data_IF_745195337137
#
_entry.id   IF_745195337137
#
_cell.length_a   1.000
_cell.length_b   1.000
_cell.length_c   1.000
_cell.angle_alpha   90.00
_cell.angle_beta   90.00
_cell.angle_gamma   90.00
#
_symmetry.space_group_name_H-M   'P 1'
#
loop_
_entity.id
_entity.type
_entity.pdbx_description
1 polymer ?
#
# COMPACT_ATOMS: atom_id res chain seq x y z
N UNK A 1 10.53 -31.14 2.12
CA UNK A 1 10.53 -31.10 0.85
C UNK A 1 10.90 -29.23 0.65
N UNK A 2 12.05 -28.97 0.73
CA UNK A 2 12.40 -27.64 0.48
C UNK A 2 12.17 -26.55 -1.06
N UNK A 3 10.77 -26.19 -0.81
CA UNK A 3 10.60 -25.69 -2.03
C UNK A 3 11.43 -24.43 -2.25
N UNK A 4 12.46 -24.20 -3.31
CA UNK A 4 13.31 -23.62 -3.89
C UNK A 4 12.12 -22.43 -4.47
N UNK A 5 12.40 -21.17 -4.14
CA UNK A 5 11.21 -19.89 -4.63
C UNK A 5 12.65 -19.66 -5.81
N UNK A 6 12.45 -19.41 -7.05
CA UNK A 6 12.73 -19.26 -7.91
C UNK A 6 12.25 -17.81 -7.71
N UNK A 7 13.05 -16.72 -7.78
CA UNK A 7 12.59 -15.22 -7.84
C UNK A 7 13.04 -14.90 -9.97
N UNK A 8 11.74 -14.41 -10.59
CA UNK A 8 12.07 -13.92 -11.50
C UNK A 8 12.89 -12.34 -11.93
N UNK A 9 13.26 -12.52 -12.96
CA UNK A 9 13.33 -10.76 -13.63
C UNK A 9 12.50 -9.55 -12.82
N UNK A 10 11.34 -10.39 -13.21
CA UNK A 10 10.32 -9.12 -13.24
C UNK A 10 9.45 -8.90 -11.79
N UNK A 11 10.06 -9.22 -11.04
CA UNK A 11 10.14 -9.54 -9.05
C UNK A 11 10.94 -8.22 -8.66
N UNK A 12 12.02 -8.42 -9.61
CA UNK A 12 12.96 -7.42 -8.89
C UNK A 12 13.08 -5.52 -9.66
N UNK A 13 11.37 -5.84 -10.50
CA UNK A 13 10.56 -4.31 -11.05
C UNK A 13 10.18 -3.90 -10.20
N UNK A 14 9.16 -4.64 -9.11
CA UNK A 14 8.16 -4.13 -8.32
C UNK A 14 9.41 -3.55 -7.09
N UNK A 15 10.39 -4.08 -6.52
CA UNK A 15 11.60 -3.34 -5.29
C UNK A 15 11.96 -2.46 -5.87
N UNK A 16 12.39 -2.33 -7.45
CA UNK A 16 13.27 -0.96 -7.32
C UNK A 16 12.24 0.06 -7.80
N UNK A 17 11.16 0.14 -8.60
CA UNK A 17 9.74 1.02 -8.28
C UNK A 17 9.88 1.33 -6.93
N UNK A 18 9.51 0.56 -5.74
CA UNK A 18 9.37 0.70 -4.45
C UNK A 18 10.34 1.87 -3.97
N UNK A 19 11.50 1.34 -4.09
CA UNK A 19 13.05 1.93 -3.42
C UNK A 19 13.04 3.50 -4.40
N UNK A 20 12.64 3.69 -5.63
CA UNK A 20 12.97 4.57 -6.15
C UNK A 20 11.99 5.85 -5.93
N UNK A 21 10.08 5.31 -5.23
CA UNK A 21 9.59 6.16 -5.37
C UNK A 21 9.62 6.72 -3.54
N UNK A 22 9.42 5.64 -2.67
CA UNK A 22 9.91 6.08 -1.13
C UNK A 22 11.06 6.18 -0.72
N UNK A 23 12.49 6.04 -1.44
CA UNK A 23 13.75 6.72 -1.20
C UNK A 23 14.03 5.80 0.33
N UNK A 24 14.02 4.70 -0.02
CA UNK A 24 14.13 3.42 1.22
C UNK A 24 14.68 2.39 0.38
N UNK A 25 15.48 1.83 1.45
CA UNK A 25 16.11 0.84 1.08
C UNK A 25 15.75 -0.53 1.68
N UNK A 26 14.40 -1.30 1.11
CA UNK A 26 13.52 -1.82 1.49
C UNK A 26 14.12 -3.45 2.02
N UNK A 27 15.53 -3.40 1.52
CA UNK A 27 15.86 -5.13 1.34
C UNK A 27 16.89 -5.41 3.06
N UNK A 28 16.77 -3.71 3.32
CA UNK A 28 17.44 -3.93 5.13
C UNK A 28 16.51 -4.11 6.41
N UNK A 29 15.21 -4.65 5.95
CA UNK A 29 14.26 -5.18 6.42
C UNK A 29 14.49 -6.51 7.42
N UNK A 30 14.98 -6.88 7.99
CA UNK A 30 15.27 -8.39 8.88
C UNK A 30 13.86 -8.90 9.36
N UNK A 31 12.57 -8.57 9.03
CA UNK A 31 11.54 -9.01 9.49
C UNK A 31 11.14 -9.20 10.75
N UNK A 32 11.63 -8.38 11.84
CA UNK A 32 11.57 -8.39 13.36
C UNK A 32 10.45 -8.62 13.61
N UNK A 33 8.98 -8.07 13.04
CA UNK A 33 7.89 -7.77 13.19
C UNK A 33 7.18 -6.73 14.26
N UNK A 34 8.29 -6.10 14.05
CA UNK A 34 8.11 -4.77 15.71
C UNK A 34 7.22 -3.70 14.53
N UNK A 35 6.72 -3.84 13.33
CA UNK A 35 6.46 -2.48 12.88
C UNK A 35 4.78 -3.35 13.16
N UNK A 36 4.38 -4.55 12.89
CA UNK A 36 3.14 -5.41 12.78
C UNK A 36 2.26 -5.06 14.29
N UNK A 37 3.14 -5.47 15.63
CA UNK A 37 2.99 -5.12 16.54
C UNK A 37 2.34 -3.92 16.80
N UNK A 38 3.14 -2.47 16.59
CA UNK A 38 2.90 -1.34 16.66
C UNK A 38 2.42 -0.87 16.17
N UNK A 39 1.03 -1.36 14.55
CA UNK A 39 0.34 -0.89 13.90
C UNK A 39 -1.16 -1.11 14.19
N UNK A 40 -1.27 -0.09 15.21
CA UNK A 40 -3.30 0.14 15.56
C UNK A 40 -3.92 -0.62 14.61
N UNK A 41 -3.69 -1.02 13.33
CA UNK A 41 -5.03 -1.31 12.52
C UNK A 41 -4.56 -2.79 11.60
N UNK A 42 -3.30 -3.49 12.30
CA UNK A 42 -2.78 -4.27 11.89
C UNK A 42 -4.08 -5.75 11.16
N UNK A 43 -5.08 -5.24 12.70
CA UNK A 43 -5.47 -6.73 12.97
C UNK A 43 -6.75 -6.66 11.26
N UNK A 44 -6.56 -5.54 10.93
CA UNK A 44 -7.75 -5.44 9.98
C UNK A 44 -7.04 -5.65 8.06
N UNK A 45 -5.55 -5.63 8.69
CA UNK A 45 -4.66 -5.51 7.45
C UNK A 45 -4.88 -7.04 6.80
N UNK A 46 -5.19 -7.52 5.50
CA UNK A 46 -4.63 -8.30 4.55
C UNK A 46 -3.55 -8.54 4.89
N UNK A 47 -2.70 -7.56 4.35
CA UNK A 47 -0.84 -7.61 4.72
C UNK A 47 -0.46 -6.69 6.13
N UNK A 48 -0.21 -7.49 7.20
CA UNK A 48 0.45 -6.99 8.11
C UNK A 48 1.71 -5.66 7.72
N UNK A 49 2.28 -4.90 8.20
CA UNK A 49 3.37 -4.00 7.94
C UNK A 49 4.44 -4.71 7.37
N UNK A 50 5.03 -5.63 8.45
CA UNK A 50 6.07 -6.79 8.19
C UNK A 50 5.33 -7.24 7.01
N UNK A 51 4.36 -8.07 6.71
CA UNK A 51 4.09 -9.04 5.73
C UNK A 51 4.70 -8.04 4.17
N UNK A 52 3.82 -6.42 4.32
CA UNK A 52 3.89 -5.73 2.97
C UNK A 52 5.64 -5.53 2.63
N UNK A 53 6.32 -5.78 4.00
CA UNK A 53 7.52 -5.09 3.47
C UNK A 53 8.57 -6.69 3.13
N UNK A 54 8.05 -7.39 3.37
CA UNK A 54 8.59 -9.04 2.91
C UNK A 54 7.67 -9.24 1.39
N UNK A 55 6.53 -9.05 1.10
CA UNK A 55 6.30 -9.14 -0.05
C UNK A 55 6.40 -7.99 -1.06
N UNK A 56 6.92 -6.84 -0.64
CA UNK A 56 7.93 -6.00 -1.63
C UNK A 56 8.99 -6.44 -1.96
N UNK A 57 10.07 -7.25 -0.84
CA UNK A 57 11.68 -7.82 -0.95
C UNK A 57 11.39 -9.02 -2.01
N UNK A 58 10.46 -9.44 -2.17
CA UNK A 58 9.79 -11.15 -2.49
C UNK A 58 9.76 -10.33 -4.27
N UNK A 59 9.04 -9.15 -4.36
CA UNK A 59 8.09 -8.80 -5.61
C UNK A 59 6.86 -9.06 -5.88
N UNK A 60 6.35 -9.73 -5.03
CA UNK A 60 5.14 -10.21 -5.36
C UNK A 60 4.25 -8.89 -4.99
N UNK A 61 3.66 -9.03 -6.46
CA UNK A 61 2.58 -7.87 -7.04
C UNK A 61 1.30 -8.07 -6.42
N UNK A 62 0.77 -8.92 -5.81
CA UNK A 62 -0.17 -8.76 -5.36
C UNK A 62 -0.46 -8.25 -3.97
N UNK A 63 0.89 -7.34 -3.34
CA UNK A 63 0.27 -5.94 -2.53
C UNK A 63 0.54 -4.93 -2.92
N UNK A 64 -0.15 -5.21 -4.10
CA UNK A 64 -0.67 -3.65 -5.18
C UNK A 64 -2.00 -3.83 -4.80
N UNK A 65 -2.88 -5.15 -4.66
CA UNK A 65 -4.22 -5.30 -4.80
C UNK A 65 -4.73 -5.55 -3.21
N UNK A 66 -3.96 -4.91 -2.65
CA UNK A 66 -4.29 -5.12 -0.72
C UNK A 66 -5.04 -4.11 -0.40
N UNK A 67 -5.68 -4.51 0.66
CA UNK A 67 -6.34 -3.64 1.67
C UNK A 67 -5.34 -2.96 2.15
N UNK A 68 -4.52 -3.28 2.27
CA UNK A 68 -3.67 -2.92 3.11
C UNK A 68 -2.86 -1.40 3.15
N UNK A 69 -2.65 -1.23 1.68
CA UNK A 69 -2.33 0.01 1.26
C UNK A 69 -3.07 1.05 1.33
N UNK A 70 -4.97 0.88 2.23
CA UNK A 70 -5.70 2.00 1.98
C UNK A 70 -5.99 2.06 3.14
N UNK A 71 -5.98 0.98 4.25
CA UNK A 71 -6.02 1.09 5.65
C UNK A 71 -5.01 1.78 6.29
N UNK A 72 -3.78 1.93 5.80
CA UNK A 72 -2.33 2.47 6.66
C UNK A 72 -3.04 3.77 6.75
N UNK A 73 -3.11 4.12 8.07
CA UNK A 73 -3.79 5.72 8.19
C UNK A 73 -2.06 6.48 8.22
N UNK A 74 -1.06 5.76 7.95
CA UNK A 74 0.26 6.71 7.69
C UNK A 74 0.34 7.36 9.25
N UNK A 75 0.05 6.64 10.16
CA UNK A 75 1.03 7.78 11.77
C UNK A 75 1.85 7.61 12.07
N UNK A 76 2.83 6.92 11.28
CA UNK A 76 4.35 7.07 11.32
C UNK A 76 4.87 5.85 12.68
N UNK A 77 4.12 5.44 13.32
CA UNK A 77 4.66 4.86 14.64
C UNK A 77 5.34 3.78 14.08
N UNK A 78 5.21 2.74 13.25
CA UNK A 78 6.12 1.90 12.24
C UNK A 78 7.38 2.17 12.18
N UNK A 79 7.68 3.44 11.43
CA UNK A 79 8.65 4.13 11.01
C UNK A 79 9.29 4.77 12.53
N UNK A 80 9.30 5.16 13.26
CA UNK A 80 9.56 5.67 14.35
C UNK A 80 10.33 4.02 15.45
N UNK A 81 9.57 3.51 15.51
CA UNK A 81 10.04 2.27 15.97
C UNK A 81 10.85 1.18 15.75
N UNK A 82 11.25 1.11 13.97
CA UNK A 82 12.03 0.58 13.13
C UNK A 82 13.35 0.54 13.47
N UNK A 83 14.15 -0.25 13.87
CA UNK A 83 15.59 -0.60 14.29
C UNK A 83 16.24 -0.19 13.20
N UNK A 84 15.99 -0.71 12.06
CA UNK A 84 17.00 -0.44 10.99
C UNK A 84 16.61 0.80 10.17
N UNK A 85 15.49 1.75 10.71
CA UNK A 85 15.47 3.10 10.99
C UNK A 85 14.90 3.26 9.08
N UNK A 86 13.88 2.04 8.67
CA UNK A 86 13.07 2.19 7.51
C UNK A 86 11.98 3.42 7.79
N UNK A 87 11.85 3.49 6.84
CA UNK A 87 10.30 4.94 6.83
C UNK A 87 8.92 3.33 6.14
N UNK A 88 9.12 2.67 7.01
CA UNK A 88 7.24 2.16 6.37
C UNK A 88 6.28 2.40 5.63
N UNK A 89 6.31 3.95 6.58
CA UNK A 89 4.72 4.64 6.22
C UNK A 89 4.85 4.94 4.20
N UNK A 90 6.40 5.63 4.10
CA UNK A 90 6.76 5.99 2.91
C UNK A 90 6.74 4.98 2.15
N UNK A 91 6.82 3.42 2.51
CA UNK A 91 6.81 2.39 1.38
C UNK A 91 5.70 1.88 1.17
N UNK A 92 4.82 1.98 2.36
CA UNK A 92 3.41 1.95 1.92
C UNK A 92 2.61 2.76 0.91
N UNK A 93 2.75 4.03 0.99
CA UNK A 93 2.77 5.13 -0.24
C UNK A 93 3.07 4.78 -1.33
N UNK A 94 4.13 4.67 -1.56
CA UNK A 94 5.35 4.03 -2.89
C UNK A 94 4.14 2.91 -3.65
N UNK A 95 3.64 2.22 -3.08
CA UNK A 95 2.14 0.68 -2.90
C UNK A 95 1.31 1.32 -3.59
N UNK A 96 0.69 2.68 -2.49
CA UNK A 96 -0.70 3.22 -2.85
C UNK A 96 -0.48 4.13 -4.41
N UNK A 97 0.83 4.85 -4.74
CA UNK A 97 1.01 5.72 -5.38
C UNK A 97 1.15 4.66 -7.23
N UNK A 98 1.85 3.45 -7.01
CA UNK A 98 1.99 2.48 -7.94
C UNK A 98 0.72 2.06 -8.56
N UNK A 99 -0.05 1.69 -7.67
CA UNK A 99 -1.56 1.09 -7.93
C UNK A 99 -1.94 2.20 -8.71
N UNK A 100 -2.52 3.40 -8.50
CA UNK A 100 -3.28 4.89 -8.73
C UNK A 100 -2.93 4.92 -10.01
N UNK A 101 -1.45 4.71 -10.52
CA UNK A 101 -1.00 5.02 -11.39
C UNK A 101 -0.93 4.01 -12.73
N UNK A 102 -1.76 3.11 -12.10
CA UNK A 102 -2.86 1.91 -13.36
C UNK A 102 -3.65 2.42 -14.41
N UNK A 103 -4.39 3.65 -13.80
CA UNK A 103 -4.90 4.52 -14.66
C UNK A 103 -6.53 3.95 -14.29
N UNK A 104 -6.85 3.16 -13.53
CA UNK A 104 -8.03 2.27 -13.27
C UNK A 104 -9.34 3.34 -12.32
N UNK A 105 -9.79 3.80 -13.07
CA UNK A 105 -11.61 4.05 -12.05
C UNK A 105 -12.45 3.21 -11.63
N UNK A 106 -12.12 3.05 -10.42
CA UNK A 106 -13.58 2.30 -9.79
C UNK A 106 -14.76 3.26 -9.64
N UNK A 107 -14.39 4.21 -10.00
CA UNK A 107 -16.12 5.51 -9.66
C UNK A 107 -15.83 6.45 -11.09
N UNK A 108 -16.87 5.91 -11.53
CA UNK A 108 -17.73 6.84 -12.80
C UNK A 108 -18.20 7.75 -12.56
N UNK A 109 -17.94 9.09 -12.65
CA UNK A 109 -18.91 10.14 -12.52
C UNK A 109 -20.19 10.78 -13.30
N UNK A 110 -19.88 9.87 -14.50
CA UNK A 110 -20.82 10.38 -15.51
C UNK A 110 -21.90 9.41 -15.33
N UNK A 111 -21.77 8.00 -14.66
CA UNK A 111 -22.74 7.36 -14.13
C UNK A 111 -23.29 7.35 -12.82
N UNK A 112 -23.14 8.26 -12.06
CA UNK A 112 -23.75 8.92 -11.14
C UNK A 112 -25.00 9.67 -11.24
N UNK A 113 -26.09 9.09 -11.05
CA UNK A 113 -27.49 9.80 -11.44
C UNK A 113 -27.66 10.82 -10.86
N UNK A 114 -28.16 11.50 -11.35
CA UNK A 114 -28.58 13.08 -11.37
C UNK A 114 -29.54 13.07 -9.93
N UNK A 115 -30.50 12.11 -9.44
CA UNK A 115 -31.15 11.49 -8.29
C UNK A 115 -30.13 11.35 -7.08
N UNK A 116 -28.88 10.32 -7.32
CA UNK A 116 -28.02 10.30 -6.39
C UNK A 116 -27.09 11.58 -5.88
N UNK A 117 -26.87 12.59 -6.90
CA UNK A 117 -26.40 13.84 -6.71
C UNK A 117 -27.08 14.57 -5.74
N UNK A 118 -29.02 14.48 -6.13
CA UNK A 118 -29.58 15.80 -5.00
C UNK A 118 -30.04 14.87 -3.89
N UNK A 119 -29.56 13.57 -3.52
CA UNK A 119 -30.11 12.63 -1.91
C UNK A 119 -29.11 13.24 -1.06
N UNK A 120 -29.07 14.42 -1.02
CA UNK A 120 -27.20 14.64 -0.21
C UNK A 120 -26.08 14.20 0.28
N UNK A 121 -25.16 13.93 -1.05
CA UNK A 121 -23.95 13.82 -1.06
C UNK A 121 -23.25 14.80 -1.18
N UNK A 122 -22.13 14.42 0.23
CA UNK A 122 -21.68 15.23 0.94
C UNK A 122 -20.11 16.21 0.11
N UNK A 123 -20.00 16.91 -0.21
CA UNK A 123 -18.88 17.40 -1.05
C UNK A 123 -17.57 16.66 -0.45
N UNK A 124 -17.73 16.79 0.55
CA UNK A 124 -16.54 15.49 0.84
C UNK A 124 -16.74 14.25 1.16
N UNK A 125 -17.58 13.42 0.58
CA UNK A 125 -17.75 12.31 0.23
C UNK A 125 -17.05 11.69 -1.17
N UNK A 126 -17.61 12.76 -2.48
CA UNK A 126 -17.46 12.87 -3.64
C UNK A 126 -15.88 12.82 -3.36
N UNK A 127 -14.95 14.43 -3.18
CA UNK A 127 -13.70 14.23 -2.80
C UNK A 127 -13.03 13.47 -2.52
N UNK A 128 -13.64 12.78 -1.54
CA UNK A 128 -12.44 11.44 -1.07
C UNK A 128 -12.51 10.33 -1.74
N UNK A 129 -13.67 9.70 -2.33
CA UNK A 129 -14.32 9.00 -3.35
C UNK A 129 -13.29 9.23 -4.55
N UNK A 130 -13.08 10.22 -5.31
CA UNK A 130 -12.79 10.40 -6.25
C UNK A 130 -11.09 10.33 -5.88
N UNK A 131 -10.39 10.58 -4.82
CA UNK A 131 -9.23 10.70 -4.72
C UNK A 131 -8.75 9.68 -4.21
N UNK A 132 -9.51 8.19 -3.90
CA UNK A 132 -9.11 7.32 -3.67
C UNK A 132 -9.33 5.83 -4.31
N UNK A 133 -10.41 6.86 -5.12
CA UNK A 133 -11.10 5.47 -6.44
C UNK A 133 -10.60 5.54 -7.73
N UNK A 134 -10.20 6.74 -7.97
CA UNK A 134 -9.97 7.08 -9.48
C UNK A 134 -8.17 7.89 -9.60
N UNK A 135 -7.55 7.37 -10.45
CA UNK A 135 -6.12 7.27 -10.70
C UNK A 135 -5.61 6.63 -12.20
#
# INVERSE_FOLDING_TARGET
MSNVIHIEEEENELLAKVEEISGETVTLCEQCGICTTSCPMAEEMDFTPAGIMHAVKLGDKNVLDSKAIWICASCFTCTVRCPRGIDLAKVTEALRQIHLRKNKDHVNLEEVKEEEQEENLPPIALVSALRKFTG
#
